data_IF_537260826664
#
_entry.id   IF_537260826664
#
_cell.length_a   1.000
_cell.length_b   1.000
_cell.length_c   1.000
_cell.angle_alpha   90.00
_cell.angle_beta   90.00
_cell.angle_gamma   90.00
#
_symmetry.space_group_name_H-M   'P 1'
#
loop_
_entity.id
_entity.type
_entity.pdbx_description
1 polymer ?
#
# COMPACT_ATOMS: atom_id res chain seq x y z
N UNK A 1 19.94 7.08 -47.31
CA UNK A 1 19.68 6.52 -46.03
C UNK A 1 18.75 6.99 -45.87
N UNK A 2 17.70 6.01 -45.34
CA UNK A 2 16.45 6.09 -44.77
C UNK A 2 16.33 6.19 -43.23
N UNK A 3 15.98 7.42 -42.84
CA UNK A 3 16.09 7.58 -40.98
C UNK A 3 15.00 6.65 -40.64
N UNK A 4 15.01 6.25 -39.28
CA UNK A 4 14.17 4.88 -38.07
C UNK A 4 13.02 5.75 -38.68
N UNK A 5 11.65 5.47 -38.72
CA UNK A 5 10.30 6.11 -38.33
C UNK A 5 10.21 5.84 -37.05
N UNK A 6 10.40 7.18 -35.83
CA UNK A 6 10.30 6.69 -34.27
C UNK A 6 8.51 6.27 -34.66
N UNK A 7 8.42 4.81 -33.64
CA UNK A 7 6.87 4.17 -33.37
C UNK A 7 6.74 5.76 -32.41
N UNK A 8 6.14 6.06 -31.75
CA UNK A 8 5.26 7.17 -31.51
C UNK A 8 4.06 5.60 -30.35
N UNK A 9 4.86 5.30 -29.14
CA UNK A 9 3.66 4.46 -28.43
C UNK A 9 2.52 5.32 -28.19
N UNK A 10 1.64 5.54 -28.69
CA UNK A 10 -0.17 5.79 -27.99
C UNK A 10 0.13 5.90 -26.90
N UNK A 11 0.34 6.69 -25.76
CA UNK A 11 0.14 6.15 -24.41
C UNK A 11 -1.69 6.56 -24.42
N UNK A 12 -2.21 5.17 -23.70
CA UNK A 12 -3.38 5.20 -23.64
C UNK A 12 -3.71 5.70 -22.40
N UNK A 13 -4.38 7.05 -22.02
CA UNK A 13 -4.28 7.04 -20.63
C UNK A 13 -5.90 6.26 -20.19
N UNK A 14 -5.92 6.11 -18.87
CA UNK A 14 -7.25 5.19 -18.43
C UNK A 14 -7.71 5.96 -17.57
N UNK A 15 -8.63 6.43 -17.12
CA UNK A 15 -9.14 7.64 -15.75
C UNK A 15 -10.19 6.90 -15.27
N UNK A 16 -10.89 6.18 -15.32
CA UNK A 16 -11.98 5.27 -14.14
C UNK A 16 -10.71 3.85 -13.85
N UNK A 17 -11.48 3.36 -12.53
CA UNK A 17 -11.29 2.20 -12.32
C UNK A 17 -11.38 1.41 -12.71
N UNK A 18 -12.76 1.25 -13.56
CA UNK A 18 -12.76 0.09 -14.46
C UNK A 18 -12.11 0.18 -15.74
N UNK A 19 -11.55 1.46 -16.28
CA UNK A 19 -10.48 0.61 -17.12
C UNK A 19 -9.40 0.98 -16.81
N UNK A 20 -9.02 0.85 -15.45
CA UNK A 20 -7.88 0.27 -14.94
C UNK A 20 -8.03 -0.94 -14.79
N UNK A 21 -9.17 -1.11 -13.92
CA UNK A 21 -9.36 -2.83 -13.85
C UNK A 21 -9.27 -3.87 -15.31
N UNK A 22 -9.95 -2.81 -16.76
CA UNK A 22 -10.06 -3.93 -17.82
C UNK A 22 -8.43 -4.17 -17.87
N UNK A 23 -7.77 -3.11 -17.40
CA UNK A 23 -6.15 -3.14 -18.45
C UNK A 23 -5.62 -3.85 -17.70
N UNK A 24 -5.79 -4.37 -16.23
CA UNK A 24 -4.76 -5.18 -15.50
C UNK A 24 -5.26 -6.62 -15.76
N UNK A 25 -6.83 -6.94 -16.33
CA UNK A 25 -7.16 -8.06 -16.93
C UNK A 25 -6.54 -8.45 -17.67
N UNK A 26 -6.44 -7.63 -18.69
CA UNK A 26 -5.48 -7.95 -19.68
C UNK A 26 -3.50 -8.20 -19.94
N UNK A 27 -3.10 -8.15 -18.61
CA UNK A 27 -1.66 -7.97 -18.13
C UNK A 27 -1.47 -9.76 -18.43
N UNK A 28 -0.30 -9.81 -19.03
CA UNK A 28 0.53 -11.10 -18.64
C UNK A 28 1.10 -11.50 -16.94
N UNK A 29 1.17 -12.40 -16.82
CA UNK A 29 1.50 -12.80 -15.58
C UNK A 29 2.34 -12.18 -14.59
N UNK A 30 3.52 -11.87 -15.52
CA UNK A 30 5.13 -11.35 -14.52
C UNK A 30 4.64 -9.80 -14.66
N UNK A 31 3.85 -9.16 -15.49
CA UNK A 31 3.44 -7.76 -15.70
C UNK A 31 2.82 -7.73 -14.73
N UNK A 32 1.95 -8.50 -13.71
CA UNK A 32 0.44 -8.55 -12.90
C UNK A 32 0.91 -8.91 -11.70
N UNK A 33 2.21 -9.14 -11.44
CA UNK A 33 3.34 -9.78 -10.93
C UNK A 33 3.97 -8.62 -10.19
N UNK A 34 4.15 -7.48 -11.11
CA UNK A 34 5.52 -6.50 -11.01
C UNK A 34 4.15 -5.12 -10.56
N UNK A 35 3.28 -5.41 -10.72
CA UNK A 35 1.94 -4.06 -10.42
C UNK A 35 1.44 -4.51 -9.34
N UNK A 36 1.25 -5.90 -8.70
CA UNK A 36 0.70 -6.13 -7.18
C UNK A 36 1.75 -5.85 -6.80
N UNK A 37 3.61 -6.27 -6.72
CA UNK A 37 4.20 -5.42 -6.00
C UNK A 37 4.91 -4.34 -5.55
N UNK A 38 3.89 -3.64 -6.65
CA UNK A 38 4.42 -2.14 -6.88
C UNK A 38 2.61 -1.42 -5.79
N UNK A 39 2.04 -1.97 -5.71
CA UNK A 39 1.19 -1.47 -5.43
C UNK A 39 0.90 -1.87 -3.63
N UNK A 40 1.73 -2.77 -3.50
CA UNK A 40 1.99 -3.17 -1.98
C UNK A 40 2.99 -2.37 -1.49
N UNK A 41 3.86 -1.90 -2.04
CA UNK A 41 5.21 -0.79 -1.61
C UNK A 41 4.47 0.89 -1.59
N UNK A 42 3.30 0.80 -2.76
CA UNK A 42 2.34 2.02 -1.81
C UNK A 42 1.84 2.19 -0.95
N UNK A 43 1.28 1.33 -1.10
CA UNK A 43 -0.28 1.06 0.26
C UNK A 43 0.70 1.38 1.54
N UNK A 44 2.25 0.39 1.68
CA UNK A 44 2.89 0.21 2.61
C UNK A 44 3.03 1.90 3.10
N UNK A 45 3.90 2.42 2.17
CA UNK A 45 4.72 3.66 2.35
C UNK A 45 3.12 4.96 2.73
N UNK A 46 2.00 4.90 2.31
CA UNK A 46 0.59 5.77 2.62
C UNK A 46 0.23 4.78 3.72
N UNK A 47 0.13 3.93 4.55
CA UNK A 47 0.60 3.21 5.66
C UNK A 47 1.07 4.33 7.19
N UNK A 48 2.44 3.95 6.64
CA UNK A 48 3.85 4.69 7.67
C UNK A 48 3.65 6.18 7.54
N UNK A 49 2.86 6.70 6.53
CA UNK A 49 2.61 8.35 6.57
C UNK A 49 1.42 8.39 7.61
N UNK A 50 0.52 8.03 7.22
CA UNK A 50 -0.71 7.87 7.97
C UNK A 50 -0.24 7.20 9.10
N UNK A 51 0.26 6.73 9.23
CA UNK A 51 0.78 6.10 11.18
C UNK A 51 1.64 7.14 11.81
N UNK A 52 2.29 7.77 11.03
CA UNK A 52 3.01 9.08 11.64
C UNK A 52 2.38 10.03 11.79
N UNK A 53 1.31 10.17 10.86
CA UNK A 53 0.36 11.62 11.19
C UNK A 53 -0.47 11.14 11.80
N UNK A 54 -1.08 9.98 12.64
CA UNK A 54 -1.95 9.28 13.47
C UNK A 54 -0.90 9.65 15.31
N UNK A 55 0.06 9.18 14.89
CA UNK A 55 1.10 9.44 16.71
C UNK A 55 1.24 10.42 16.75
N UNK A 56 1.61 11.61 15.81
CA UNK A 56 2.08 13.37 16.52
C UNK A 56 0.66 13.93 16.21
N UNK A 57 -0.64 13.30 16.04
CA UNK A 57 -1.86 13.75 16.44
C UNK A 57 -1.98 13.62 17.72
N UNK A 58 -1.61 12.28 18.48
CA UNK A 58 -2.27 11.88 19.40
C UNK A 58 -3.57 10.64 19.32
N UNK A 59 -3.84 10.32 18.31
CA UNK A 59 -5.02 9.77 18.07
C UNK A 59 -4.78 8.40 18.41
N UNK A 60 -3.43 7.92 18.93
CA UNK A 60 -3.10 6.63 19.26
C UNK A 60 -2.95 6.52 20.47
N UNK A 61 -3.05 7.64 21.48
CA UNK A 61 -2.26 7.44 22.67
C UNK A 61 -3.69 6.81 23.96
N UNK A 62 -4.80 6.56 23.31
CA UNK A 62 -5.37 5.52 23.48
C UNK A 62 -5.01 3.98 24.20
N UNK A 63 -4.90 3.41 22.70
CA UNK A 63 -3.60 2.99 22.84
C UNK A 63 -2.69 2.41 23.99
N UNK A 64 -2.09 3.46 24.08
CA UNK A 64 -0.91 3.37 25.24
C UNK A 64 -1.36 3.13 26.68
N UNK A 65 -2.56 3.84 26.85
CA UNK A 65 -3.17 4.00 28.21
C UNK A 65 -3.68 2.16 28.48
N UNK A 66 -4.49 1.92 27.41
CA UNK A 66 -5.04 0.64 27.40
C UNK A 66 -3.77 -0.13 27.78
N UNK A 67 -2.64 -0.50 27.28
CA UNK A 67 -1.43 -1.27 27.19
C UNK A 67 -0.77 -0.81 28.83
N UNK A 68 -0.93 0.14 29.19
CA UNK A 68 -0.57 0.59 30.42
C UNK A 68 -1.17 -0.14 31.58
N UNK A 69 -2.45 0.11 31.18
CA UNK A 69 -3.84 -0.09 32.09
C UNK A 69 -3.47 -1.82 32.57
N UNK A 70 -3.63 -2.08 31.84
CA UNK A 70 -3.38 -3.97 31.27
C UNK A 70 -2.12 -4.44 31.74
N UNK A 71 -1.23 -4.04 31.33
CA UNK A 71 0.37 -3.83 32.20
C UNK A 71 -0.16 -3.94 33.83
N UNK A 72 -0.66 -3.08 34.08
CA UNK A 72 -0.87 -2.65 35.92
C UNK A 72 -1.72 -3.83 36.49
N UNK A 73 -3.01 -4.54 35.30
CA UNK A 73 -3.68 -5.25 36.12
C UNK A 73 -2.98 -7.03 35.45
N UNK A 74 -2.09 -6.90 34.76
CA UNK A 74 -1.67 -8.42 34.93
C UNK A 74 -2.33 -8.88 33.71
N UNK A 75 -2.91 -8.62 32.58
CA UNK A 75 -3.89 -8.87 31.67
C UNK A 75 -3.01 -8.59 30.39
N UNK A 76 -2.12 -8.41 29.88
CA UNK A 76 -1.15 -8.14 29.18
C UNK A 76 -0.86 -9.92 28.80
N UNK A 77 -0.82 -10.26 27.27
CA UNK A 77 -0.51 -11.74 26.60
C UNK A 77 0.66 -11.51 26.39
N UNK A 78 1.41 -12.50 26.52
CA UNK A 78 2.92 -13.22 25.77
C UNK A 78 2.41 -12.97 24.25
N UNK A 79 3.04 -12.39 23.11
CA UNK A 79 3.56 -12.45 21.81
C UNK A 79 4.54 -13.46 21.73
N UNK A 80 4.65 -14.55 20.53
CA UNK A 80 3.72 -15.10 20.39
C UNK A 80 3.53 -15.94 22.03
N UNK A 81 1.97 -16.34 21.39
CA UNK A 81 0.67 -16.91 23.06
C UNK A 81 1.56 -18.01 22.70
N UNK A 82 2.25 -18.55 24.18
CA UNK A 82 2.70 -19.78 25.15
C UNK A 82 1.79 -20.92 24.90
#
# INVERSE_FOLDING_TARGET
>A
MLKPKRRSKILVRMSTVLEIENAIERLVPTDRAQLAAWLARKEAQDWDAQMDTDTASGKLDFLFEEADTEGRTGKLKDWPPK
#
